data_IF_445519296334
#
_entry.id   IF_445519296334
#
_cell.length_a   1.000
_cell.length_b   1.000
_cell.length_c   1.000
_cell.angle_alpha   90.00
_cell.angle_beta   90.00
_cell.angle_gamma   90.00
#
_symmetry.space_group_name_H-M   'P 1'
#
loop_
_entity.id
_entity.type
_entity.pdbx_description
1 polymer ?
#
# COMPACT_ATOMS: atom_id res chain seq x y z
N UNK A 1 -4.18 1.07 -11.99
CA UNK A 1 -4.78 1.94 -10.77
C UNK A 1 -3.38 3.16 -10.21
N UNK A 2 -3.37 3.67 -9.93
CA UNK A 2 -2.16 4.91 -8.83
C UNK A 2 -3.29 5.64 -7.76
N UNK A 3 -3.48 5.11 -6.78
CA UNK A 3 -3.75 5.40 -5.49
C UNK A 3 -2.91 6.96 -4.74
N UNK A 4 -3.91 8.07 -5.30
CA UNK A 4 -3.25 9.19 -4.76
C UNK A 4 -3.30 8.93 -3.32
N UNK A 5 -2.45 8.66 -2.24
CA UNK A 5 -2.65 8.38 -0.99
C UNK A 5 -1.57 10.33 -0.11
N UNK A 6 -2.16 11.21 0.01
CA UNK A 6 -1.99 12.13 0.69
C UNK A 6 -2.07 11.76 1.98
N UNK A 7 -1.56 12.76 3.16
CA UNK A 7 -1.49 12.80 4.67
C UNK A 7 -3.25 12.75 4.82
N UNK A 8 -3.92 11.90 5.50
CA UNK A 8 -5.53 12.03 5.27
C UNK A 8 -6.40 11.08 4.42
N UNK A 9 -5.12 11.04 3.27
CA UNK A 9 -6.07 10.17 2.16
C UNK A 9 -6.00 8.95 2.73
N UNK A 10 -7.08 7.67 2.53
CA UNK A 10 -6.86 6.15 3.04
C UNK A 10 -5.96 5.35 2.46
N UNK A 11 -4.63 5.79 2.89
CA UNK A 11 -3.76 4.48 2.78
C UNK A 11 -4.02 3.04 2.93
N UNK A 12 -4.87 2.97 4.58
CA UNK A 12 -5.25 1.98 4.30
C UNK A 12 -6.16 1.25 4.11
N UNK A 13 -7.44 2.05 3.32
CA UNK A 13 -8.26 1.77 1.74
C UNK A 13 -7.34 1.01 0.99
N UNK A 14 -6.00 1.68 0.34
CA UNK A 14 -5.36 0.82 -0.47
C UNK A 14 -4.98 -0.15 -0.36
N UNK A 15 -4.12 -0.52 0.75
CA UNK A 15 -3.77 -1.69 1.19
C UNK A 15 -4.59 -2.89 1.20
N UNK A 16 -5.70 -2.54 1.77
CA UNK A 16 -7.00 -3.32 2.36
C UNK A 16 -7.58 -3.93 1.06
N UNK A 17 -7.92 -3.09 -0.03
CA UNK A 17 -8.38 -3.36 -1.39
C UNK A 17 -7.11 -4.03 -2.02
N UNK A 18 -5.89 -4.37 -2.28
CA UNK A 18 -4.71 -5.37 -2.60
C UNK A 18 -4.86 -6.52 -1.54
N UNK A 19 -4.81 -6.86 -0.81
CA UNK A 19 -4.31 -7.40 0.37
C UNK A 19 -6.07 -8.12 -0.04
N UNK A 20 -7.16 -7.88 -0.02
CA UNK A 20 -8.12 -8.44 -0.37
C UNK A 20 -8.14 -9.69 -1.56
N UNK A 21 -7.54 -9.17 -3.11
CA UNK A 21 -7.15 -9.68 -4.02
C UNK A 21 -6.16 -10.91 -4.02
N UNK A 22 -5.18 -10.22 -3.25
CA UNK A 22 -4.58 -11.78 -2.68
C UNK A 22 -4.94 -12.44 -1.67
N UNK A 23 -5.44 -12.73 -1.40
CA UNK A 23 -6.04 -13.32 0.19
C UNK A 23 -6.99 -13.82 -0.85
N UNK A 24 -7.85 -13.37 -1.48
CA UNK A 24 -8.84 -14.44 -2.44
C UNK A 24 -8.47 -15.19 -3.97
N UNK A 25 -6.76 -14.93 -3.92
CA UNK A 25 -6.49 -15.61 -4.90
C UNK A 25 -6.05 -14.75 -6.16
N UNK A 26 -6.93 -13.50 -6.44
CA UNK A 26 -7.21 -12.80 -7.70
C UNK A 26 -5.77 -12.18 -7.75
N UNK A 27 -4.89 -11.89 -7.47
CA UNK A 27 -3.55 -10.94 -6.84
C UNK A 27 -2.22 -11.78 -6.50
N UNK A 28 -1.71 -11.36 -6.74
CA UNK A 28 0.09 -12.01 -6.33
C UNK A 28 1.38 -10.79 -5.89
N UNK A 29 1.68 -11.01 -4.85
CA UNK A 29 2.65 -9.78 -4.57
C UNK A 29 4.06 -10.67 -5.05
N UNK A 30 4.45 -9.55 -6.49
CA UNK A 30 5.90 -9.71 -6.94
C UNK A 30 6.80 -9.66 -6.41
N UNK A 31 7.01 -8.60 -5.56
CA UNK A 31 7.76 -8.17 -5.17
C UNK A 31 7.81 -6.54 -3.81
N UNK A 32 8.60 -6.86 -2.88
CA UNK A 32 8.62 -5.68 -1.77
C UNK A 32 10.15 -4.83 -1.90
N UNK A 33 9.96 -3.98 -1.18
CA UNK A 33 10.83 -3.05 -0.82
C UNK A 33 10.66 -2.61 0.48
N UNK A 34 11.91 -3.02 1.30
CA UNK A 34 11.41 -2.24 2.81
C UNK A 34 10.19 -2.37 3.14
N UNK A 35 10.18 -3.65 3.29
CA UNK A 35 8.67 -3.68 4.02
C UNK A 35 8.61 -5.10 5.13
N UNK A 36 8.21 -4.45 6.22
CA UNK A 36 8.08 -5.85 7.32
C UNK A 36 7.50 -6.99 6.61
N UNK A 37 8.14 -8.44 6.58
CA UNK A 37 7.51 -9.43 6.56
C UNK A 37 6.85 -10.49 7.98
N UNK A 38 6.00 -11.39 7.72
CA UNK A 38 5.76 -11.73 8.50
C UNK A 38 6.66 -13.09 9.00
N UNK A 39 7.00 -14.02 10.14
CA UNK A 39 7.26 -14.93 10.34
C UNK A 39 7.28 -15.83 9.33
N UNK A 40 6.22 -16.47 8.92
CA UNK A 40 5.54 -17.06 7.91
C UNK A 40 5.75 -16.80 6.23
N UNK A 41 6.46 -15.81 6.11
CA UNK A 41 6.60 -15.12 5.02
C UNK A 41 5.36 -14.81 4.43
N UNK A 42 4.19 -14.19 5.16
CA UNK A 42 3.07 -13.86 4.55
C UNK A 42 3.28 -12.00 4.78
N UNK A 43 2.69 -11.17 3.59
CA UNK A 43 2.38 -10.05 4.42
C UNK A 43 1.19 -9.33 4.95
N UNK A 44 1.40 -8.95 5.79
CA UNK A 44 -0.32 -8.15 6.34
C UNK A 44 -0.12 -6.76 6.24
N UNK A 45 -2.15 -6.29 6.37
CA UNK A 45 -2.21 -5.22 6.42
C UNK A 45 -1.29 -3.93 7.67
N UNK A 46 -1.32 -4.42 8.20
CA UNK A 46 -0.54 -4.10 9.65
C UNK A 46 0.81 -4.01 9.63
N UNK A 47 1.53 -4.94 9.20
CA UNK A 47 3.33 -4.93 8.69
C UNK A 47 3.26 -3.90 7.50
N UNK A 48 2.72 -4.01 6.57
CA UNK A 48 2.34 -3.20 5.34
C UNK A 48 2.51 -1.40 6.19
N UNK A 49 1.08 -1.08 6.68
CA UNK A 49 1.19 0.08 7.60
C UNK A 49 2.03 0.53 8.12
N UNK A 50 2.71 -0.03 9.05
CA UNK A 50 3.12 0.16 9.34
C UNK A 50 5.11 0.44 9.44
N UNK A 51 5.35 -0.06 7.86
CA UNK A 51 6.23 -0.12 7.25
C UNK A 51 6.34 0.99 6.47
N UNK A 52 5.14 1.77 5.68
CA UNK A 52 5.08 2.97 5.23
C UNK A 52 4.85 4.18 6.31
N UNK A 53 4.78 3.84 7.78
CA UNK A 53 4.56 4.74 9.06
C UNK A 53 5.87 5.06 8.86
N UNK A 54 6.92 4.15 9.34
CA UNK A 54 8.20 4.05 9.65
C UNK A 54 8.92 5.04 8.46
N UNK A 55 8.23 5.23 6.98
CA UNK A 55 9.19 5.93 6.39
C UNK A 55 8.68 7.71 6.06
N UNK A 56 7.40 7.68 6.72
CA UNK A 56 7.00 9.14 6.76
C UNK A 56 7.95 9.99 7.80
N UNK A 57 7.60 10.74 6.90
CA UNK A 57 8.25 11.80 7.69
C UNK A 57 8.53 12.31 8.80
N UNK A 58 8.39 12.59 10.10
CA UNK A 58 7.98 12.86 11.33
C UNK A 58 7.90 13.93 11.69
N UNK A 59 8.47 15.28 10.22
CA UNK A 59 8.33 16.68 10.92
C UNK A 59 8.36 17.14 9.28
N UNK A 60 7.21 17.44 8.57
CA UNK A 60 7.31 17.57 7.24
C UNK A 60 6.74 19.27 7.34
N UNK A 61 7.26 20.45 7.27
CA UNK A 61 6.17 21.34 6.80
C UNK A 61 6.04 22.13 5.76
N UNK A 62 5.43 21.27 5.22
CA UNK A 62 4.87 20.57 4.08
C UNK A 62 3.54 21.07 3.95
N UNK A 63 2.90 22.41 3.67
CA UNK A 63 1.28 22.21 3.59
C UNK A 63 0.50 21.07 2.92
N UNK A 64 1.12 20.64 1.98
CA UNK A 64 0.65 19.19 1.25
C UNK A 64 1.35 18.20 1.82
N UNK A 65 2.04 17.42 1.89
CA UNK A 65 2.73 15.97 2.12
C UNK A 65 2.21 15.03 0.96
N UNK A 66 3.15 15.05 -0.34
CA UNK A 66 2.59 13.83 -1.39
C UNK A 66 2.85 12.79 -0.52
N UNK A 67 2.82 11.41 -0.97
CA UNK A 67 3.68 10.12 -0.93
C UNK A 67 2.75 9.15 -1.94
N UNK A 68 4.03 9.10 -2.96
CA UNK A 68 3.69 8.27 -4.20
C UNK A 68 3.88 6.63 -3.94
N UNK A 69 2.98 5.83 -3.82
CA UNK A 69 2.82 4.86 -3.73
C UNK A 69 2.40 4.17 -4.95
N UNK A 70 2.68 3.62 -5.82
CA UNK A 70 2.60 3.10 -7.31
C UNK A 70 1.96 1.96 -6.66
N UNK A 71 0.97 1.69 -6.80
CA UNK A 71 0.20 -0.09 -6.91
C UNK A 71 0.15 -0.28 -8.40
N UNK A 72 0.89 -0.98 -9.16
CA UNK A 72 0.64 -1.51 -10.65
C UNK A 72 -0.16 -2.66 -10.36
N UNK A 73 -1.84 -2.49 -10.50
CA UNK A 73 -2.44 -3.29 -11.02
C UNK A 73 -2.08 -4.00 -12.27
N UNK A 74 -2.58 -5.34 -12.63
CA UNK A 74 -2.61 -5.94 -13.86
C UNK A 74 -2.89 -5.22 -15.31
N UNK A 75 -2.17 -4.63 -16.31
CA UNK A 75 -2.94 -4.05 -17.55
C UNK A 75 -4.61 -4.22 -18.14
N UNK A 76 -4.98 -5.69 -17.52
CA UNK A 76 -6.68 -5.91 -17.86
C UNK A 76 -7.44 -5.74 -16.70
N UNK A 77 -6.77 -4.88 -15.33
CA UNK A 77 -7.73 -4.63 -14.38
C UNK A 77 -8.28 -3.00 -14.43
N UNK A 78 -10.07 -3.60 -14.82
CA UNK A 78 -11.10 -2.67 -15.17
C UNK A 78 -11.37 -2.13 -13.35
N UNK A 79 -11.26 -1.07 -12.95
CA UNK A 79 -11.34 -0.64 -11.52
C UNK A 79 -12.27 0.43 -11.40
N UNK A 80 -13.52 0.37 -10.58
CA UNK A 80 -14.65 1.39 -10.73
C UNK A 80 -14.31 2.03 -9.23
N UNK A 81 -14.61 3.08 -9.20
CA UNK A 81 -14.38 3.63 -7.85
C UNK A 81 -14.91 3.71 -6.80
#
# INVERSE_FOLDING_TARGET
MVAKISTGGNMFGALAYNQNKVDSGEAKVLFSNRMLLGEDGNFSIGECMRSFEMQMPVQLSTKKPILHISINPHPEDVLTD
#
